data_IF_311853459087
#
_entry.id   IF_311853459087
#
_cell.length_a   1.000
_cell.length_b   1.000
_cell.length_c   1.000
_cell.angle_alpha   90.00
_cell.angle_beta   90.00
_cell.angle_gamma   90.00
#
_symmetry.space_group_name_H-M   'P 1'
#
loop_
_entity.id
_entity.type
_entity.pdbx_description
1 polymer ?
#
# COMPACT_ATOMS: atom_id res chain seq x y z
N UNK A 1 6.70 -20.44 -0.82
CA UNK A 1 7.10 -19.11 -1.05
C UNK A 1 8.20 -18.99 -0.58
N UNK A 2 8.61 -19.05 0.75
CA UNK A 2 10.30 -19.01 1.89
C UNK A 2 11.37 -20.27 0.95
N UNK A 3 10.61 -21.29 0.41
CA UNK A 3 11.52 -22.08 -0.28
C UNK A 3 11.75 -21.75 -1.57
N UNK A 4 10.81 -21.01 -2.64
CA UNK A 4 11.47 -20.48 -3.63
C UNK A 4 12.37 -19.40 -3.36
N UNK A 5 12.28 -18.84 -2.65
CA UNK A 5 13.22 -17.25 -2.28
C UNK A 5 14.57 -17.82 -2.22
N UNK A 6 14.41 -19.08 -1.08
CA UNK A 6 16.23 -19.70 -0.79
C UNK A 6 16.50 -20.69 -2.31
N UNK A 7 15.74 -20.99 -2.91
CA UNK A 7 16.15 -21.38 -4.25
C UNK A 7 16.82 -20.39 -5.00
N UNK A 8 16.71 -18.89 -5.26
CA UNK A 8 16.59 -17.94 -5.84
C UNK A 8 17.89 -17.19 -5.79
N UNK A 9 17.64 -16.86 -4.28
CA UNK A 9 18.91 -15.86 -3.69
C UNK A 9 19.18 -17.31 -2.31
N UNK A 10 20.88 -16.92 -1.69
CA UNK A 10 21.07 -16.85 -0.59
C UNK A 10 21.16 -16.01 0.65
N UNK A 11 19.60 -16.01 1.05
CA UNK A 11 19.70 -15.49 2.23
C UNK A 11 19.36 -16.07 3.77
N UNK A 12 20.12 -15.75 4.52
CA UNK A 12 20.02 -16.39 6.06
C UNK A 12 18.88 -16.49 6.52
N UNK A 13 18.36 -17.39 7.19
CA UNK A 13 17.01 -17.69 7.45
C UNK A 13 16.43 -16.72 8.53
N UNK A 14 17.54 -16.61 9.45
CA UNK A 14 16.96 -14.84 10.56
C UNK A 14 16.50 -14.23 9.62
N UNK A 15 16.83 -13.81 8.33
CA UNK A 15 16.17 -12.54 7.67
C UNK A 15 14.71 -13.20 7.10
N UNK A 16 14.22 -14.25 7.60
CA UNK A 16 12.99 -14.34 6.57
C UNK A 16 11.95 -13.75 6.77
N UNK A 17 11.22 -13.05 8.41
CA UNK A 17 10.44 -12.32 8.70
C UNK A 17 10.64 -11.01 7.70
N UNK A 18 12.05 -10.21 7.77
CA UNK A 18 11.77 -8.85 6.38
C UNK A 18 11.75 -9.27 5.32
N UNK A 19 12.17 -10.15 4.63
CA UNK A 19 11.88 -10.77 3.57
C UNK A 19 10.25 -10.83 3.60
N UNK A 20 9.79 -11.17 3.69
CA UNK A 20 7.90 -11.27 4.06
C UNK A 20 7.69 -10.28 4.20
N UNK A 21 7.90 -9.31 5.07
CA UNK A 21 7.39 -8.06 5.11
C UNK A 21 7.74 -7.24 3.97
N UNK A 22 9.03 -7.39 3.24
CA UNK A 22 9.16 -6.70 1.71
C UNK A 22 8.63 -7.24 0.71
N UNK A 23 8.47 -8.34 0.68
CA UNK A 23 7.39 -8.71 -0.09
C UNK A 23 5.99 -8.85 -0.26
N UNK A 24 5.45 -8.87 0.71
CA UNK A 24 4.49 -7.97 1.28
C UNK A 24 3.90 -6.61 0.77
N UNK A 25 5.30 -5.94 1.33
CA UNK A 25 5.19 -4.28 0.89
C UNK A 25 5.02 -4.37 -0.62
N UNK A 26 6.25 -4.68 -1.01
CA UNK A 26 5.84 -4.79 -2.51
C UNK A 26 4.77 -4.72 -3.51
N UNK A 27 4.25 -6.51 -2.65
CA UNK A 27 2.90 -6.89 -3.31
C UNK A 27 1.47 -5.45 -3.27
N UNK A 28 1.43 -4.93 -2.07
CA UNK A 28 0.65 -3.66 -1.51
C UNK A 28 0.80 -2.82 -2.56
N UNK A 29 2.60 -2.26 -2.88
CA UNK A 29 2.86 -1.07 -3.72
C UNK A 29 2.02 -1.65 -4.95
N UNK A 30 2.37 -2.86 -5.47
CA UNK A 30 1.98 -3.32 -6.91
C UNK A 30 0.71 -3.12 -7.37
N UNK A 31 -0.30 -3.56 -6.24
CA UNK A 31 -2.10 -3.58 -6.09
C UNK A 31 -2.34 -2.47 -6.28
N UNK A 32 -1.80 -1.14 -5.89
CA UNK A 32 -1.89 -0.41 -6.00
C UNK A 32 -1.93 0.61 -6.96
N UNK A 33 -0.32 0.21 -7.54
CA UNK A 33 -0.34 0.68 -9.02
C UNK A 33 -1.25 -0.05 -10.25
N UNK A 34 -1.53 -1.13 -10.25
CA UNK A 34 -2.14 -1.62 -10.75
C UNK A 34 -3.83 -0.99 -11.07
N UNK A 35 -4.43 -1.17 -9.94
CA UNK A 35 -5.56 -0.04 -9.65
C UNK A 35 -5.64 1.21 -10.38
N UNK A 36 -4.53 1.68 -10.15
CA UNK A 36 -4.46 3.39 -10.65
C UNK A 36 -4.73 2.97 -11.80
N UNK A 37 -3.33 2.52 -12.39
CA UNK A 37 -2.96 2.78 -13.85
C UNK A 37 -3.92 1.56 -14.87
N UNK A 38 -5.01 0.92 -14.61
CA UNK A 38 -5.36 -0.14 -15.55
C UNK A 38 -6.43 -0.20 -15.01
N UNK A 39 -7.10 0.70 -14.01
CA UNK A 39 -8.72 0.70 -13.57
C UNK A 39 -9.10 1.58 -13.70
N UNK A 40 -8.75 2.70 -13.13
CA UNK A 40 -9.42 4.17 -12.83
C UNK A 40 -8.76 4.84 -14.37
N UNK A 41 -7.66 4.49 -15.02
CA UNK A 41 -7.12 5.41 -15.84
C UNK A 41 -8.37 4.99 -17.15
N UNK A 42 -9.24 3.44 -16.87
CA UNK A 42 -9.89 3.88 -18.46
C UNK A 42 -11.33 3.90 -17.76
N UNK A 43 -12.66 4.44 -18.20
CA UNK A 43 -14.02 4.13 -17.84
C UNK A 43 -14.52 3.13 -18.02
N UNK A 44 -14.80 2.55 -18.86
CA UNK A 44 -15.25 1.05 -19.05
C UNK A 44 -14.23 -0.61 -18.77
N UNK A 45 -14.85 -1.48 -18.48
CA UNK A 45 -14.22 -2.45 -18.70
C UNK A 45 -13.80 -3.67 -19.72
N UNK A 46 -14.39 -3.09 -20.75
CA UNK A 46 -14.00 -3.17 -22.20
C UNK A 46 -12.35 -2.70 -22.62
N UNK A 47 -12.51 -1.41 -22.45
CA UNK A 47 -10.46 -0.56 -22.63
C UNK A 47 -10.06 -1.36 -21.41
N UNK A 48 -10.19 -1.53 -20.33
CA UNK A 48 -9.51 -2.09 -19.15
C UNK A 48 -8.97 -3.58 -19.21
N UNK A 49 -9.63 -4.19 -20.02
CA UNK A 49 -9.18 -5.36 -20.27
C UNK A 49 -8.21 -5.66 -21.73
N UNK A 50 -8.23 -4.13 -22.93
CA UNK A 50 -7.96 -4.35 -23.82
C UNK A 50 -6.30 -4.06 -23.35
N UNK A 51 -6.31 -2.96 -22.52
CA UNK A 51 -5.10 -2.53 -21.68
C UNK A 51 -4.42 -2.93 -20.69
N UNK A 52 -5.11 -4.46 -20.58
CA UNK A 52 -4.34 -5.39 -19.61
C UNK A 52 -2.81 -5.41 -19.12
N UNK A 53 -2.30 -5.27 -18.37
CA UNK A 53 -0.97 -5.46 -18.21
C UNK A 53 -0.41 -6.75 -18.42
N UNK A 54 0.29 -7.20 -19.45
CA UNK A 54 0.95 -8.48 -19.83
C UNK A 54 1.37 -9.29 -18.75
N UNK A 55 1.72 -8.92 -17.78
CA UNK A 55 2.56 -9.63 -16.45
C UNK A 55 1.16 -10.45 -15.49
N UNK A 56 -0.31 -9.87 -15.97
CA UNK A 56 -1.51 -10.16 -14.88
C UNK A 56 -2.11 -11.36 -16.29
N UNK A 57 -2.31 -12.47 -15.72
CA UNK A 57 -3.25 -13.24 -16.62
C UNK A 57 -4.45 -13.06 -16.66
N UNK A 58 -5.00 -13.10 -18.07
CA UNK A 58 -6.72 -12.50 -18.36
C UNK A 58 -7.72 -13.15 -17.49
N UNK A 59 -7.69 -14.06 -17.17
CA UNK A 59 -8.91 -14.94 -16.07
C UNK A 59 -8.62 -13.88 -14.69
N UNK A 60 -7.20 -14.03 -13.78
CA UNK A 60 -7.11 -13.45 -12.74
C UNK A 60 -7.81 -11.28 -12.89
N UNK A 61 -7.51 -10.60 -13.82
CA UNK A 61 -7.42 -9.57 -14.11
C UNK A 61 -9.26 -9.73 -14.85
N UNK A 62 -9.78 -10.17 -14.96
CA UNK A 62 -11.33 -10.32 -15.35
C UNK A 62 -12.05 -10.69 -13.33
N UNK A 63 -11.01 -11.47 -12.57
CA UNK A 63 -11.94 -11.36 -11.47
C UNK A 63 -11.36 -10.06 -10.52
N UNK A 64 -10.46 -9.67 -10.57
CA UNK A 64 -10.34 -8.44 -9.91
C UNK A 64 -11.03 -7.12 -10.17
N UNK A 65 -11.14 -7.11 -11.69
CA UNK A 65 -12.07 -5.68 -12.41
C UNK A 65 -14.07 -6.19 -11.62
N UNK A 66 -14.31 -7.28 -11.57
CA UNK A 66 -15.63 -7.76 -10.97
C UNK A 66 -15.31 -7.84 -9.82
N UNK A 67 -14.20 -7.85 -8.89
CA UNK A 67 -14.04 -7.69 -7.26
C UNK A 67 -13.95 -5.55 -6.81
N UNK A 68 -13.61 -5.04 -8.14
CA UNK A 68 -13.41 -3.99 -7.74
C UNK A 68 -14.69 -2.95 -7.99
N UNK A 69 -15.61 -3.81 -9.53
CA UNK A 69 -16.83 -3.18 -9.50
C UNK A 69 -17.80 -3.62 -8.60
N UNK A 70 -17.54 -4.43 -7.63
CA UNK A 70 -18.32 -4.89 -6.47
C UNK A 70 -19.34 -3.80 -5.58
N UNK A 71 -20.36 -3.80 -5.17
CA UNK A 71 -21.09 -2.50 -4.59
C UNK A 71 -19.76 -2.65 -3.18
N UNK A 72 -19.65 -4.20 -2.29
CA UNK A 72 -19.12 -4.22 -1.03
C UNK A 72 -17.77 -3.56 -1.53
N UNK A 73 -16.89 -4.39 -2.27
CA UNK A 73 -15.71 -2.84 -2.55
C UNK A 73 -15.87 -1.49 -2.31
N UNK A 74 -16.55 -1.32 -3.04
CA UNK A 74 -16.97 0.43 -3.71
C UNK A 74 -17.39 0.99 -2.25
N UNK A 75 -18.05 0.39 -1.40
CA UNK A 75 -19.04 1.41 -0.20
C UNK A 75 -17.62 1.19 0.84
N UNK A 76 -17.16 -0.01 0.90
CA UNK A 76 -15.67 0.15 1.46
C UNK A 76 -14.83 0.95 1.22
N UNK A 77 -14.32 1.18 -0.44
CA UNK A 77 -13.06 2.28 -0.63
C UNK A 77 -14.19 3.50 -0.27
N UNK A 78 -15.26 3.69 -0.30
CA UNK A 78 -15.90 5.07 -0.20
C UNK A 78 -15.29 5.59 1.13
N UNK A 79 -16.06 4.46 2.78
CA UNK A 79 -15.34 4.98 3.77
C UNK A 79 -14.34 4.95 4.19
N UNK A 80 -13.61 4.23 3.79
CA UNK A 80 -12.37 4.87 4.07
C UNK A 80 -11.34 5.85 3.41
N UNK A 81 -11.67 6.23 2.44
CA UNK A 81 -11.50 7.49 1.86
C UNK A 81 -11.87 8.57 3.14
N UNK A 82 -13.68 8.71 3.63
CA UNK A 82 -13.80 9.33 4.49
C UNK A 82 -13.36 9.53 5.53
N UNK A 83 -13.11 8.13 6.18
CA UNK A 83 -12.36 8.03 7.39
C UNK A 83 -10.71 8.24 7.17
N UNK A 84 -9.83 8.40 6.43
CA UNK A 84 -8.76 9.26 6.17
C UNK A 84 -9.32 11.03 5.92
N UNK A 85 -9.86 11.02 5.08
CA UNK A 85 -10.00 12.57 5.24
C UNK A 85 -10.44 13.19 6.80
N UNK A 86 -10.96 12.80 7.76
CA UNK A 86 -11.01 12.78 9.07
C UNK A 86 -10.15 12.91 9.55
N UNK A 87 -9.13 12.56 9.44
CA UNK A 87 -7.78 12.30 10.24
C UNK A 87 -6.80 13.92 10.40
N UNK A 88 -7.55 14.36 11.19
CA UNK A 88 -6.72 15.85 11.63
C UNK A 88 -5.36 16.14 11.68
N UNK A 89 -4.81 15.06 12.37
CA UNK A 89 -3.47 15.58 13.24
C UNK A 89 -2.87 14.08 13.22
N UNK A 90 -2.04 13.64 12.25
CA UNK A 90 -1.61 12.49 11.82
C UNK A 90 0.13 12.55 12.95
N UNK A 91 0.32 12.05 13.95
CA UNK A 91 1.03 12.01 14.32
C UNK A 91 2.65 11.80 13.60
N UNK A 92 3.28 13.12 14.06
CA UNK A 92 4.35 13.65 13.35
C UNK A 92 5.78 13.14 13.75
N UNK A 93 5.29 13.28 14.87
CA UNK A 93 6.82 13.18 15.82
C UNK A 93 7.85 12.00 15.63
N UNK A 94 7.38 11.16 14.40
CA UNK A 94 8.22 10.19 14.06
C UNK A 94 9.29 8.76 14.95
N UNK A 95 10.16 8.78 15.09
CA UNK A 95 10.63 7.68 16.20
C UNK A 95 11.02 8.90 17.69
N UNK A 96 10.94 9.91 17.29
CA UNK A 96 11.38 11.05 18.44
C UNK A 96 9.96 10.67 19.47
N UNK A 97 10.57 10.72 20.70
CA UNK A 97 9.54 10.86 21.85
C UNK A 97 9.25 12.71 21.95
N UNK A 98 8.18 12.77 23.16
CA UNK A 98 7.13 13.71 22.70
C UNK A 98 8.52 14.62 24.30
N UNK A 99 8.60 13.69 24.84
CA UNK A 99 9.65 14.17 26.11
C UNK A 99 10.83 15.19 25.29
N UNK A 100 11.87 14.65 24.69
CA UNK A 100 12.94 15.24 23.80
C UNK A 100 12.00 16.31 22.80
N UNK A 101 11.17 16.63 22.34
CA UNK A 101 10.30 17.48 21.59
C UNK A 101 9.83 18.80 22.84
N UNK A 102 9.77 18.08 23.30
CA UNK A 102 9.11 19.34 24.89
C UNK A 102 10.14 20.19 24.98
N UNK A 103 11.75 19.06 25.33
CA UNK A 103 13.18 19.81 25.62
C UNK A 103 13.13 20.94 24.69
N UNK A 104 13.67 20.46 23.80
CA UNK A 104 13.99 21.24 22.23
C UNK A 104 13.20 22.23 22.34
N UNK A 105 11.74 22.34 22.50
CA UNK A 105 10.93 23.69 22.45
C UNK A 105 10.95 24.37 23.45
N UNK A 106 11.66 24.22 24.77
CA UNK A 106 11.75 24.81 25.66
C UNK A 106 12.68 25.23 25.79
N UNK A 107 13.87 24.63 24.99
CA UNK A 107 15.24 25.38 24.93
C UNK A 107 15.17 26.44 23.75
N UNK A 108 14.44 26.45 22.50
CA UNK A 108 14.25 27.28 21.93
C UNK A 108 13.49 28.48 22.83
N UNK A 109 12.08 28.57 23.19
CA UNK A 109 11.73 29.75 23.98
C UNK A 109 12.51 30.56 24.90
N UNK A 110 13.54 29.72 25.69
CA UNK A 110 14.72 30.48 26.69
C UNK A 110 15.80 31.26 25.96
N UNK A 111 16.06 31.15 24.74
CA UNK A 111 16.78 31.32 23.55
C UNK A 111 16.39 32.69 23.00
N UNK A 112 14.87 33.34 23.44
CA UNK A 112 14.52 34.25 22.41
C UNK A 112 14.06 35.55 23.32
#
# INVERSE_FOLDING_TARGET
MWKYIKEKYDIPDEAKQWVFELVCSAWRKYKSQLKTNHFKAYENDELRMENRPVDVPESHFKDLLKYWNSDPHKKMSKTNTENRNRLKCPHTAGRTPFSLIREAEMERIQST
#
